data_IF_032533781817
#
_entry.id   IF_032533781817
#
_cell.length_a   1.000
_cell.length_b   1.000
_cell.length_c   1.000
_cell.angle_alpha   90.00
_cell.angle_beta   90.00
_cell.angle_gamma   90.00
#
_symmetry.space_group_name_H-M   'P 1'
#
loop_
_entity.id
_entity.type
_entity.pdbx_description
1 polymer ?
#
# COMPACT_ATOMS: atom_id res chain seq x y z
N UNK A 1 -1.66 -43.19 -0.31
CA UNK A 1 -2.68 -42.31 -1.26
C UNK A 1 -2.98 -40.75 -0.90
N UNK A 2 -2.40 -40.05 -2.21
CA UNK A 2 -2.11 -39.09 -2.06
C UNK A 2 -3.21 -38.17 -2.48
N UNK A 3 -3.56 -37.28 -2.23
CA UNK A 3 -4.92 -36.32 -2.64
C UNK A 3 -4.55 -35.34 -3.21
N UNK A 4 -5.01 -35.70 -4.58
CA UNK A 4 -4.83 -35.08 -5.77
C UNK A 4 -5.87 -33.90 -5.85
N UNK A 5 -5.88 -32.78 -4.93
CA UNK A 5 -6.35 -31.37 -5.54
C UNK A 5 -6.10 -30.87 -7.31
N UNK A 6 -7.38 -30.91 -7.81
CA UNK A 6 -6.77 -30.75 -9.27
C UNK A 6 -6.84 -28.89 -9.46
N UNK A 7 -6.05 -28.65 -9.86
CA UNK A 7 -5.93 -27.05 -10.34
C UNK A 7 -4.70 -26.31 -9.40
N UNK A 8 -4.24 -26.80 -8.59
CA UNK A 8 -3.36 -26.52 -7.35
C UNK A 8 -1.86 -26.37 -8.49
N UNK A 9 -1.33 -25.35 -8.91
CA UNK A 9 -0.06 -25.41 -8.88
C UNK A 9 0.98 -25.59 -7.98
N UNK A 10 1.75 -26.65 -8.30
CA UNK A 10 2.51 -27.80 -7.52
C UNK A 10 3.50 -26.77 -6.94
N UNK A 11 3.69 -26.28 -5.71
CA UNK A 11 4.82 -26.40 -5.03
C UNK A 11 6.14 -25.98 -5.98
N UNK A 12 6.45 -24.95 -6.11
CA UNK A 12 7.86 -24.08 -6.44
C UNK A 12 7.91 -22.95 -5.78
N UNK A 13 8.97 -22.96 -5.52
CA UNK A 13 9.70 -21.33 -4.78
C UNK A 13 10.33 -20.58 -5.53
N UNK A 14 9.26 -20.23 -6.39
CA UNK A 14 9.32 -19.13 -7.21
C UNK A 14 8.84 -17.88 -6.90
N UNK A 15 8.60 -17.38 -5.78
CA UNK A 15 8.09 -16.20 -5.24
C UNK A 15 9.57 -16.12 -4.26
N UNK A 16 9.73 -14.80 -3.47
CA UNK A 16 10.81 -14.75 -2.40
C UNK A 16 9.61 -14.60 -1.07
N UNK A 17 10.65 -15.47 -0.24
CA UNK A 17 9.82 -15.75 1.28
C UNK A 17 8.82 -14.15 1.71
N UNK A 18 7.83 -14.33 2.63
CA UNK A 18 7.60 -13.06 2.97
C UNK A 18 7.22 -11.71 1.33
N UNK A 19 6.80 -12.46 0.59
CA UNK A 19 5.96 -11.55 -0.25
C UNK A 19 4.46 -12.14 -1.06
N UNK A 20 3.37 -11.48 -1.06
CA UNK A 20 2.59 -11.48 -1.52
C UNK A 20 2.21 -12.24 -3.08
N UNK A 21 1.76 -13.02 -3.22
CA UNK A 21 1.81 -13.55 -4.95
C UNK A 21 1.32 -12.78 -5.90
N UNK A 22 0.30 -11.44 -5.35
CA UNK A 22 0.00 -10.44 -5.80
C UNK A 22 0.52 -9.01 -5.27
N UNK A 23 1.00 -8.30 -5.37
CA UNK A 23 1.55 -6.97 -5.58
C UNK A 23 1.43 -5.38 -6.29
N UNK A 24 0.46 -4.82 -5.73
CA UNK A 24 -0.11 -3.90 -6.30
C UNK A 24 1.52 -2.62 -6.61
N UNK A 25 1.27 -1.97 -7.68
CA UNK A 25 2.48 -1.39 -8.25
C UNK A 25 1.58 0.02 -8.37
N UNK A 26 1.97 1.07 -7.54
CA UNK A 26 1.69 2.39 -7.08
C UNK A 26 2.95 2.97 -8.53
N UNK A 27 2.51 4.20 -9.56
CA UNK A 27 2.72 5.49 -9.64
C UNK A 27 2.62 6.64 -9.01
N UNK A 28 3.19 7.01 -8.44
CA UNK A 28 3.31 8.23 -7.45
C UNK A 28 3.69 9.36 -7.56
N UNK A 29 3.43 10.79 -7.09
CA UNK A 29 4.36 11.75 -7.99
C UNK A 29 5.57 11.99 -7.45
N UNK A 30 5.73 11.52 -5.89
CA UNK A 30 7.15 11.34 -5.22
C UNK A 30 6.62 9.91 -4.60
N UNK A 31 7.71 9.08 -4.71
CA UNK A 31 7.65 7.96 -3.90
C UNK A 31 8.28 7.84 -3.03
N UNK A 32 9.39 8.55 -2.56
CA UNK A 32 10.13 8.62 -1.42
C UNK A 32 9.06 9.40 -0.27
N UNK A 33 8.33 10.21 -0.33
CA UNK A 33 7.60 10.96 0.37
C UNK A 33 6.00 9.69 0.51
N UNK A 34 5.74 9.09 -0.36
CA UNK A 34 4.55 8.33 -0.27
C UNK A 34 5.48 7.26 1.01
N UNK A 35 6.39 6.66 0.37
CA UNK A 35 7.30 5.14 1.46
C UNK A 35 6.98 5.87 2.92
N UNK A 36 7.79 7.17 3.48
CA UNK A 36 8.23 7.89 4.39
C UNK A 36 6.39 8.25 5.10
N UNK A 37 5.34 8.42 4.48
CA UNK A 37 4.17 8.37 4.73
C UNK A 37 3.60 6.55 5.11
N UNK A 38 3.84 5.39 4.04
CA UNK A 38 3.09 4.32 4.40
C UNK A 38 4.09 4.39 6.12
N UNK A 39 5.37 4.27 5.78
CA UNK A 39 6.50 3.74 7.24
C UNK A 39 5.59 4.59 8.59
N UNK A 40 5.27 5.60 8.52
CA UNK A 40 4.90 6.15 9.42
C UNK A 40 3.47 6.32 10.03
N UNK A 41 2.75 5.74 9.09
CA UNK A 41 1.25 5.76 9.19
C UNK A 41 0.58 4.45 9.59
N UNK A 42 1.06 3.43 8.81
CA UNK A 42 0.85 1.84 8.54
C UNK A 42 1.81 0.90 9.40
N UNK A 43 3.17 1.72 9.50
CA UNK A 43 4.10 0.91 9.68
C UNK A 43 5.15 0.39 9.02
N UNK A 44 4.96 0.64 7.52
CA UNK A 44 5.61 -0.16 6.56
C UNK A 44 6.83 -0.49 6.50
N UNK A 45 7.45 -1.52 6.26
CA UNK A 45 8.85 -2.03 5.97
C UNK A 45 9.52 -1.98 4.64
N UNK A 46 10.77 -0.30 4.46
CA UNK A 46 11.35 -0.68 3.23
C UNK A 46 12.10 -2.12 3.04
N UNK A 47 11.52 -2.51 2.03
CA UNK A 47 12.64 -3.54 1.64
C UNK A 47 14.03 -3.65 0.22
N UNK A 48 13.71 -2.92 -0.53
CA UNK A 48 14.04 -3.02 -1.75
C UNK A 48 13.99 -1.70 -2.34
N UNK A 49 15.40 -0.41 -2.53
CA UNK A 49 14.75 0.25 -3.38
C UNK A 49 16.12 0.76 -3.92
N UNK A 50 15.67 0.83 -6.15
CA UNK A 50 16.17 1.01 -6.88
C UNK A 50 16.37 2.57 -7.54
N UNK A 51 17.30 3.24 -7.03
CA UNK A 51 16.95 4.54 -7.61
C UNK A 51 18.27 4.64 -9.25
N UNK A 52 17.11 5.70 -9.96
CA UNK A 52 18.39 5.74 -11.26
C UNK A 52 19.38 6.72 -11.09
N UNK A 53 20.12 7.07 -12.28
CA UNK A 53 21.57 7.78 -12.53
C UNK A 53 21.33 9.27 -12.07
N UNK A 54 19.98 9.73 -12.16
CA UNK A 54 19.83 10.86 -11.86
C UNK A 54 19.42 10.94 -10.06
N UNK A 55 19.60 9.83 -9.56
CA UNK A 55 18.39 9.20 -8.04
C UNK A 55 17.37 9.31 -7.85
N UNK A 56 16.41 9.68 -8.93
CA UNK A 56 15.02 8.95 -9.08
C UNK A 56 15.24 8.08 -9.12
N UNK A 57 13.59 7.70 -7.96
CA UNK A 57 13.40 5.98 -7.71
C UNK A 57 12.53 5.36 -8.79
N UNK A 58 13.17 4.42 -9.26
CA UNK A 58 12.95 3.81 -10.32
C UNK A 58 11.77 2.15 -9.83
N UNK A 59 12.41 2.06 -9.06
CA UNK A 59 11.28 0.95 -8.20
C UNK A 59 11.92 1.18 -6.79
N UNK A 60 10.51 0.56 -5.83
CA UNK A 60 11.05 0.34 -4.67
C UNK A 60 9.68 -0.81 -3.86
N UNK A 61 9.86 -1.57 -2.78
CA UNK A 61 9.18 -2.43 -2.01
C UNK A 61 9.08 -1.57 -0.80
N UNK A 62 8.32 -1.26 -0.10
CA UNK A 62 7.83 -1.77 1.19
C UNK A 62 6.73 -2.65 1.53
N UNK A 63 6.65 -2.94 2.56
CA UNK A 63 5.99 -4.08 3.19
C UNK A 63 4.84 -3.47 4.37
N UNK A 64 3.49 -3.60 3.86
CA UNK A 64 2.84 -3.53 4.80
C UNK A 64 2.34 -4.78 5.75
N UNK A 65 2.57 -5.16 6.92
CA UNK A 65 1.94 -6.34 7.28
C UNK A 65 2.74 -7.49 6.72
N UNK A 66 1.44 -8.23 5.75
CA UNK A 66 2.07 -9.18 5.15
C UNK A 66 2.11 -9.11 3.78
N UNK A 67 1.92 -7.74 3.09
CA UNK A 67 1.53 -7.37 1.74
C UNK A 67 2.99 -6.47 1.53
N UNK A 68 3.01 -6.78 0.31
CA UNK A 68 4.10 -6.26 -0.57
C UNK A 68 3.71 -5.18 -1.35
N UNK A 69 3.84 -3.75 -1.25
CA UNK A 69 3.21 -2.70 -2.21
C UNK A 69 4.58 -2.32 -3.17
N UNK A 70 4.96 -2.40 -4.47
CA UNK A 70 5.63 -1.63 -5.08
C UNK A 70 5.07 -0.63 -5.87
N UNK A 71 6.26 0.59 -5.86
CA UNK A 71 5.94 1.71 -5.71
C UNK A 71 7.32 2.38 -7.26
N UNK A 72 7.03 3.36 -7.74
CA UNK A 72 7.85 3.97 -8.58
C UNK A 72 7.25 5.55 -8.22
N UNK A 73 8.22 6.48 -8.99
CA UNK A 73 8.19 7.71 -9.46
C UNK A 73 7.49 7.87 -11.01
N UNK A 74 6.63 8.64 -11.41
CA UNK A 74 6.33 9.05 -12.71
C UNK A 74 7.75 9.09 -14.00
N UNK A 75 8.09 7.71 -14.85
CA UNK A 75 9.06 8.21 -15.71
C UNK A 75 8.99 7.70 -17.32
N UNK A 76 9.51 8.45 -18.02
CA UNK A 76 9.28 8.47 -19.40
C UNK A 76 9.10 7.60 -19.82
N UNK A 77 8.25 7.26 -21.37
CA UNK A 77 8.09 7.97 -22.03
C UNK A 77 6.77 9.14 -21.60
N UNK A 78 5.95 8.70 -20.77
CA UNK A 78 4.46 8.33 -20.73
C UNK A 78 3.96 8.12 -19.27
N UNK A 79 4.55 7.57 -18.47
CA UNK A 79 4.01 7.38 -16.93
C UNK A 79 3.62 8.79 -16.13
N UNK A 80 2.53 8.95 -16.18
CA UNK A 80 1.98 10.24 -15.30
C UNK A 80 1.43 9.28 -13.82
N UNK A 81 1.67 9.98 -13.03
CA UNK A 81 1.11 9.11 -11.94
C UNK A 81 -0.41 9.02 -11.84
N UNK A 82 -0.93 7.58 -11.41
CA UNK A 82 -1.89 6.81 -11.87
C UNK A 82 -2.21 7.18 -10.24
N UNK A 83 -3.81 7.74 -10.10
CA UNK A 83 -4.62 7.24 -9.12
C UNK A 83 -5.12 5.98 -8.97
N UNK A 84 -4.93 5.56 -7.30
CA UNK A 84 -5.06 4.50 -7.16
C UNK A 84 -5.80 4.68 -6.22
N UNK A 85 -6.62 3.62 -5.17
CA UNK A 85 -7.06 3.32 -4.34
C UNK A 85 -6.90 1.93 -3.55
N UNK A 86 -6.18 1.91 -2.49
CA UNK A 86 -5.70 0.78 -1.46
C UNK A 86 -6.68 0.62 -0.56
N UNK A 87 -7.23 -0.45 -0.45
CA UNK A 87 -7.64 -0.52 1.51
C UNK A 87 -6.98 -1.31 2.15
N UNK A 88 -6.47 -0.88 3.40
CA UNK A 88 -5.84 -1.36 4.33
C UNK A 88 -6.39 -1.70 5.38
N UNK A 89 -6.35 -2.55 5.70
CA UNK A 89 -6.70 -2.91 7.35
C UNK A 89 -5.93 -2.34 8.87
N UNK A 90 -6.56 -1.84 9.57
CA UNK A 90 -5.99 -1.47 10.74
C UNK A 90 -7.32 -1.52 11.55
N UNK A 91 -6.10 -1.33 13.06
CA UNK A 91 -6.56 -2.08 14.37
C UNK A 91 -7.37 -0.45 14.89
N UNK A 92 -7.43 0.60 14.56
CA UNK A 92 -7.73 1.50 15.23
C UNK A 92 -7.92 2.63 13.67
N UNK A 93 -8.75 2.64 13.53
CA UNK A 93 -9.37 3.71 12.50
C UNK A 93 -8.96 4.81 12.18
N UNK A 94 -9.51 5.61 14.06
CA UNK A 94 -9.02 6.81 14.18
C UNK A 94 -8.03 7.51 14.80
N UNK A 95 -6.88 6.33 15.26
CA UNK A 95 -5.42 6.80 15.45
C UNK A 95 -4.82 7.02 14.30
N UNK A 96 -5.07 5.64 13.16
CA UNK A 96 -5.00 5.75 11.58
C UNK A 96 -4.87 7.08 10.85
N UNK A 97 -5.92 7.14 11.12
CA UNK A 97 -6.72 8.91 10.24
C UNK A 97 -6.46 10.05 10.82
N UNK A 98 -5.67 10.24 12.28
CA UNK A 98 -5.26 10.81 12.94
C UNK A 98 -3.72 11.48 12.57
N UNK A 99 -3.23 10.05 12.48
CA UNK A 99 -1.49 10.23 12.48
C UNK A 99 -1.50 10.55 10.62
N UNK A 100 -2.11 10.06 9.41
CA UNK A 100 -2.28 10.45 8.42
C UNK A 100 -2.57 11.87 8.38
N UNK A 101 -3.12 12.41 8.78
CA UNK A 101 -3.98 13.90 8.27
C UNK A 101 -2.08 14.95 9.10
N UNK A 102 -1.79 14.25 10.40
CA UNK A 102 -0.34 15.13 10.92
C UNK A 102 0.43 14.74 10.14
N UNK A 103 0.60 13.48 9.36
CA UNK A 103 1.61 13.55 8.16
C UNK A 103 1.39 13.77 7.02
N UNK A 104 0.29 15.24 6.80
CA UNK A 104 0.36 15.74 5.55
C UNK A 104 -1.20 15.42 4.50
N UNK A 105 -1.25 14.40 5.14
CA UNK A 105 -2.49 13.60 4.26
C UNK A 105 -3.57 14.34 4.12
N UNK A 106 -4.70 14.85 3.06
CA UNK A 106 -5.99 15.25 3.16
C UNK A 106 -6.72 14.17 2.94
N UNK A 107 -7.92 14.48 3.92
CA UNK A 107 -9.04 14.12 4.26
C UNK A 107 -9.85 13.79 2.77
N UNK A 108 -9.98 12.67 2.71
CA UNK A 108 -11.02 12.07 1.85
C UNK A 108 -12.42 11.81 2.03
N UNK A 109 -12.40 11.17 3.15
CA UNK A 109 -13.52 10.78 4.22
C UNK A 109 -12.91 10.52 5.59
N UNK A 110 -13.89 11.30 6.36
CA UNK A 110 -13.76 11.32 7.85
C UNK A 110 -13.97 9.85 8.31
N UNK A 111 -13.26 9.16 9.75
CA UNK A 111 -13.75 7.93 10.07
C UNK A 111 -15.34 8.05 10.48
N UNK A 112 -16.43 7.01 10.03
CA UNK A 112 -17.64 6.99 10.18
C UNK A 112 -18.12 6.07 10.27
N UNK A 113 -18.40 5.22 11.22
CA UNK A 113 -19.45 4.76 11.62
C UNK A 113 -20.91 4.05 11.16
N UNK A 114 -21.01 3.99 9.66
CA UNK A 114 -22.12 4.01 9.05
C UNK A 114 -23.21 2.93 9.62
N UNK A 115 -24.78 2.92 9.02
CA UNK A 115 -25.56 2.32 9.50
C UNK A 115 -25.00 0.38 9.31
N UNK A 116 -24.33 -0.20 8.07
CA UNK A 116 -23.57 -1.23 8.32
C UNK A 116 -22.17 -1.29 9.00
N UNK A 117 -21.96 -2.00 9.95
CA UNK A 117 -21.07 -2.91 10.74
C UNK A 117 -19.45 -2.10 10.62
N UNK A 118 -18.88 -1.48 9.79
CA UNK A 118 -17.60 -1.08 9.79
C UNK A 118 -17.32 0.27 10.09
N UNK A 119 -16.80 0.81 10.97
CA UNK A 119 -16.14 2.46 10.92
C UNK A 119 -14.71 1.96 9.29
N UNK A 120 -15.26 3.38 8.81
CA UNK A 120 -14.41 3.47 8.10
C UNK A 120 -14.06 4.74 7.64
N UNK A 121 -12.41 5.37 7.20
CA UNK A 121 -11.84 5.91 6.65
C UNK A 121 -11.48 6.16 5.39
N UNK A 122 -11.26 7.75 4.73
CA UNK A 122 -10.34 7.81 3.69
C UNK A 122 -8.93 8.60 3.57
N UNK A 123 -7.90 8.74 3.10
CA UNK A 123 -6.97 9.52 2.93
C UNK A 123 -6.17 9.82 1.56
N UNK A 124 -5.90 10.64 1.50
CA UNK A 124 -5.17 10.87 0.20
C UNK A 124 -3.81 11.21 0.52
N UNK A 125 -2.54 10.21 0.27
CA UNK A 125 -0.93 10.89 0.46
C UNK A 125 -0.85 11.82 -0.34
N UNK A 126 0.63 12.42 -0.39
CA UNK A 126 1.35 12.96 -1.34
C UNK A 126 2.07 12.41 -2.42
N UNK A 127 1.82 11.79 -2.72
CA UNK A 127 2.04 10.84 -3.73
C UNK A 127 0.60 10.78 -5.04
N UNK A 128 -0.57 11.21 -4.30
CA UNK A 128 -1.88 10.99 -4.75
C UNK A 128 -2.70 9.75 -4.58
N UNK A 129 -2.16 8.55 -3.99
CA UNK A 129 -2.76 7.39 -3.50
C UNK A 129 -3.64 7.83 -2.43
N UNK A 130 -4.62 6.74 -2.40
CA UNK A 130 -5.93 6.94 -1.63
C UNK A 130 -6.11 5.85 -1.00
N UNK A 131 -6.13 5.93 0.81
CA UNK A 131 -5.66 4.82 1.40
C UNK A 131 -7.52 4.82 2.10
N UNK A 132 -8.15 4.08 1.89
CA UNK A 132 -9.06 3.34 2.37
C UNK A 132 -8.97 2.75 3.51
N UNK A 133 -9.43 2.74 5.16
CA UNK A 133 -8.95 2.27 6.57
C UNK A 133 -10.09 2.19 7.07
N UNK A 134 -9.87 0.64 7.71
CA UNK A 134 -11.21 -0.28 8.20
C UNK A 134 -10.47 -1.26 8.99
N UNK A 135 -11.18 -1.65 10.35
CA UNK A 135 -10.80 -2.72 10.17
C UNK A 135 -11.35 -3.90 10.15
N UNK A 136 -10.49 -5.24 10.53
CA UNK A 136 -11.58 -6.35 10.15
C UNK A 136 -12.70 -6.61 10.93
N UNK A 137 -14.32 -6.64 10.26
CA UNK A 137 -15.16 -6.97 11.15
C UNK A 137 -15.05 -8.31 11.41
N UNK A 138 -15.13 -8.40 12.76
CA UNK A 138 -15.72 -10.11 13.15
C UNK A 138 -17.27 -10.22 13.61
#
# INVERSE_FOLDING_TARGET
MGNVIPGGWMNSQYQPTNYSTVSPYLIVKDEAATIDFLKRVFGAIELRKLPDESGKLKHAEVRIDDTVIMLADPAPPDWAPILSHVHVYVWDVDATYREAIVSGAISVQEPVKQQDEDKRGGVKDCGGATWWIAPQVK
#
